data_IF_783023619661
#
_entry.id   IF_783023619661
#
_cell.length_a   1.000
_cell.length_b   1.000
_cell.length_c   1.000
_cell.angle_alpha   90.00
_cell.angle_beta   90.00
_cell.angle_gamma   90.00
#
_symmetry.space_group_name_H-M   'P 1'
#
loop_
_entity.id
_entity.type
_entity.pdbx_description
1 polymer ?
#
# COMPACT_ATOMS: atom_id res chain seq x y z
N UNK A 1 -54.23 -62.88 16.53
CA UNK A 1 -54.83 -61.66 16.19
C UNK A 1 -53.17 -61.51 14.77
N UNK A 2 -51.88 -61.43 15.23
CA UNK A 2 -50.81 -61.09 13.82
C UNK A 2 -50.90 -62.03 13.11
N UNK A 3 -50.94 -63.42 13.14
CA UNK A 3 -51.10 -64.52 11.67
C UNK A 3 -52.80 -63.94 11.00
N UNK A 4 -53.22 -63.74 11.53
CA UNK A 4 -54.92 -63.34 10.45
C UNK A 4 -54.25 -62.04 10.01
N UNK A 5 -52.86 -60.88 10.40
CA UNK A 5 -52.59 -60.21 9.40
C UNK A 5 -51.98 -60.04 8.54
N UNK A 6 -51.46 -61.45 7.88
CA UNK A 6 -50.63 -61.88 7.27
C UNK A 6 -49.31 -61.59 7.43
N UNK A 7 -48.69 -62.08 8.90
CA UNK A 7 -47.61 -62.03 9.36
C UNK A 7 -47.26 -63.81 9.55
N UNK A 8 -46.04 -64.36 8.95
CA UNK A 8 -45.75 -65.59 8.90
C UNK A 8 -44.12 -65.26 9.83
N UNK A 9 -44.31 -66.35 10.91
CA UNK A 9 -43.43 -66.28 11.62
C UNK A 9 -41.53 -66.39 11.15
N UNK A 10 -41.12 -65.43 11.19
CA UNK A 10 -39.48 -65.18 11.03
C UNK A 10 -39.47 -64.49 9.73
N UNK A 11 -40.51 -63.65 9.35
CA UNK A 11 -40.54 -62.62 8.39
C UNK A 11 -41.25 -61.71 9.17
N UNK A 12 -40.48 -60.28 8.30
CA UNK A 12 -40.87 -59.41 8.13
C UNK A 12 -42.40 -58.73 8.05
N UNK A 13 -42.95 -57.69 8.92
CA UNK A 13 -44.29 -57.10 8.62
C UNK A 13 -44.31 -55.88 7.54
N UNK A 14 -45.34 -56.92 6.67
CA UNK A 14 -45.37 -55.74 5.20
C UNK A 14 -44.32 -55.30 4.40
N UNK A 15 -44.17 -56.47 3.43
CA UNK A 15 -43.51 -56.85 2.47
C UNK A 15 -41.90 -56.11 2.19
N UNK A 16 -41.91 -55.45 3.10
CA UNK A 16 -40.15 -54.90 3.72
C UNK A 16 -39.93 -54.54 4.86
N UNK A 17 -40.73 -54.90 5.72
CA UNK A 17 -40.55 -55.39 7.43
C UNK A 17 -39.47 -55.52 7.59
N UNK A 18 -38.54 -55.27 8.74
CA UNK A 18 -36.96 -55.52 9.13
C UNK A 18 -37.17 -57.18 9.89
N UNK A 19 -36.82 -58.20 9.63
CA UNK A 19 -36.88 -59.17 10.68
C UNK A 19 -35.72 -59.06 11.55
N UNK A 20 -34.78 -58.50 11.52
CA UNK A 20 -34.08 -58.20 12.86
C UNK A 20 -34.51 -56.65 14.05
N UNK A 21 -34.54 -57.11 15.22
CA UNK A 21 -34.12 -55.87 15.64
C UNK A 21 -33.33 -54.87 15.81
N UNK A 22 -34.26 -53.31 15.77
CA UNK A 22 -33.19 -52.29 15.53
C UNK A 22 -31.95 -52.14 16.55
N UNK A 23 -30.78 -52.40 16.52
CA UNK A 23 -29.92 -52.50 17.16
C UNK A 23 -29.99 -51.17 17.90
N UNK A 24 -29.74 -51.55 19.36
CA UNK A 24 -29.35 -50.11 19.80
C UNK A 24 -28.25 -50.03 20.56
N UNK A 25 -27.95 -48.79 20.23
CA UNK A 25 -26.72 -48.42 20.71
C UNK A 25 -26.60 -47.52 22.19
N UNK A 26 -26.54 -48.30 22.71
CA UNK A 26 -26.54 -47.45 24.46
C UNK A 26 -25.35 -46.45 24.43
N UNK A 27 -25.53 -45.13 24.05
CA UNK A 27 -24.25 -44.34 24.24
C UNK A 27 -23.88 -44.32 25.67
N UNK A 28 -22.57 -44.25 26.23
CA UNK A 28 -22.34 -44.47 27.54
C UNK A 28 -22.47 -43.56 28.25
N UNK A 29 -22.32 -42.35 28.05
CA UNK A 29 -22.39 -40.61 28.10
C UNK A 29 -23.46 -39.94 28.57
N UNK A 30 -23.08 -38.85 29.59
CA UNK A 30 -24.59 -38.64 30.49
C UNK A 30 -25.00 -36.80 29.21
N UNK A 31 -24.10 -36.78 28.16
CA UNK A 31 -24.80 -36.01 27.23
C UNK A 31 -26.00 -36.10 26.47
N UNK A 32 -27.24 -35.25 26.05
CA UNK A 32 -28.09 -35.79 25.60
C UNK A 32 -27.81 -35.84 24.62
N UNK A 33 -28.94 -36.45 23.38
CA UNK A 33 -29.31 -37.37 22.28
C UNK A 33 -28.81 -35.99 21.73
N UNK A 34 -27.81 -35.99 20.39
CA UNK A 34 -27.52 -35.04 19.25
C UNK A 34 -26.69 -34.20 19.95
N UNK A 35 -25.92 -34.32 21.01
CA UNK A 35 -25.01 -33.48 21.57
C UNK A 35 -23.28 -33.87 21.33
N UNK A 36 -22.52 -32.68 20.52
CA UNK A 36 -21.47 -33.61 20.40
C UNK A 36 -20.06 -33.78 21.76
N UNK A 37 -19.49 -34.58 21.44
CA UNK A 37 -18.31 -34.83 22.72
C UNK A 37 -18.08 -33.63 22.80
N UNK A 38 -17.90 -32.65 24.62
CA UNK A 38 -17.19 -31.50 24.59
C UNK A 38 -16.02 -31.56 24.49
N UNK A 39 -15.35 -32.68 24.19
CA UNK A 39 -13.98 -33.06 23.88
C UNK A 39 -13.45 -32.43 22.59
N UNK A 40 -14.46 -32.86 21.51
CA UNK A 40 -14.54 -32.60 19.88
C UNK A 40 -15.03 -31.07 19.92
N UNK A 41 -16.09 -30.70 20.43
CA UNK A 41 -16.34 -29.23 20.59
C UNK A 41 -15.21 -27.94 21.27
N UNK A 42 -14.29 -28.42 21.98
CA UNK A 42 -13.46 -27.42 22.68
C UNK A 42 -12.51 -27.35 21.92
N UNK A 43 -12.06 -28.49 21.00
CA UNK A 43 -10.96 -28.87 19.67
C UNK A 43 -11.43 -27.91 18.79
N UNK A 44 -12.72 -27.72 18.53
CA UNK A 44 -13.05 -27.00 17.04
C UNK A 44 -12.92 -26.09 17.11
N UNK A 45 -13.16 -25.22 18.46
CA UNK A 45 -13.31 -23.78 18.81
C UNK A 45 -11.74 -23.23 19.41
N UNK A 46 -10.86 -24.04 19.69
CA UNK A 46 -9.50 -23.42 20.04
C UNK A 46 -8.96 -24.26 18.15
N UNK A 47 -8.86 -24.73 16.92
CA UNK A 47 -9.02 -24.25 15.80
C UNK A 47 -9.34 -23.52 15.31
N UNK A 48 -10.81 -22.80 15.23
CA UNK A 48 -10.96 -21.83 15.61
C UNK A 48 -10.45 -20.41 15.46
N UNK A 49 -9.79 -20.62 17.05
CA UNK A 49 -9.27 -19.90 17.21
C UNK A 49 -7.70 -19.07 17.08
N UNK A 50 -7.73 -20.37 16.79
CA UNK A 50 -5.73 -20.47 16.25
C UNK A 50 -5.95 -20.02 14.82
N UNK A 51 -6.63 -20.23 14.08
CA UNK A 51 -7.47 -19.52 12.56
C UNK A 51 -6.91 -18.24 12.49
N UNK A 52 -8.22 -17.52 13.73
CA UNK A 52 -8.49 -16.24 13.66
C UNK A 52 -7.35 -15.49 14.02
N UNK A 53 -6.27 -15.97 14.91
CA UNK A 53 -5.31 -15.51 15.36
C UNK A 53 -4.32 -15.61 14.50
N UNK A 54 -4.16 -16.40 13.57
CA UNK A 54 -3.26 -16.14 12.76
C UNK A 54 -3.62 -15.30 11.68
N UNK A 55 -5.13 -15.23 11.68
CA UNK A 55 -5.60 -14.11 10.14
C UNK A 55 -4.74 -12.87 10.79
N UNK A 56 -5.26 -12.55 11.84
CA UNK A 56 -4.83 -11.39 12.85
C UNK A 56 -3.48 -10.99 12.31
N UNK A 57 -2.26 -11.69 13.16
CA UNK A 57 -1.27 -11.45 12.65
C UNK A 57 -1.12 -11.39 11.51
N UNK A 58 -1.33 -12.04 10.47
CA UNK A 58 -1.13 -12.28 9.05
C UNK A 58 -1.58 -10.56 8.83
N UNK A 59 -2.38 -9.55 8.71
CA UNK A 59 -3.06 -8.43 8.46
C UNK A 59 -2.04 -7.81 9.25
N UNK A 60 -1.86 -7.70 10.18
CA UNK A 60 -0.76 -6.59 11.50
C UNK A 60 0.32 -7.20 10.34
N UNK A 61 1.53 -8.20 9.58
CA UNK A 61 2.37 -7.74 9.10
C UNK A 61 2.38 -7.01 7.66
N UNK A 62 1.43 -6.96 7.01
CA UNK A 62 1.22 -5.90 6.39
C UNK A 62 1.22 -4.56 6.43
N UNK A 63 0.04 -4.37 7.53
CA UNK A 63 0.48 -3.18 7.72
C UNK A 63 1.66 -2.64 8.11
N UNK A 64 2.21 -3.29 8.99
CA UNK A 64 3.91 -2.94 9.24
C UNK A 64 4.97 -2.90 7.95
N UNK A 65 4.98 -3.38 7.03
CA UNK A 65 5.67 -3.12 5.60
C UNK A 65 5.14 -2.38 4.95
N UNK A 66 4.19 -1.57 5.13
CA UNK A 66 3.07 -0.43 4.07
C UNK A 66 4.11 0.67 5.17
N UNK A 67 4.41 0.97 6.36
CA UNK A 67 5.10 2.12 7.08
C UNK A 67 6.56 2.73 6.65
N UNK A 68 6.85 1.58 6.53
CA UNK A 68 8.47 1.11 6.22
C UNK A 68 8.38 1.81 5.23
N UNK A 69 8.08 0.87 4.01
CA UNK A 69 7.79 1.93 2.47
C UNK A 69 7.36 3.06 2.37
N UNK A 70 6.44 3.44 3.12
CA UNK A 70 5.72 5.18 3.23
C UNK A 70 7.24 5.82 3.56
N UNK A 71 7.76 5.90 4.87
CA UNK A 71 9.03 6.41 5.38
C UNK A 71 9.97 6.76 4.17
N UNK A 72 9.99 5.94 3.53
CA UNK A 72 11.50 5.59 2.30
C UNK A 72 10.83 6.62 1.11
N UNK A 73 9.61 6.88 0.66
CA UNK A 73 8.88 7.58 -0.28
C UNK A 73 8.96 8.93 0.25
N UNK A 74 8.25 9.09 1.33
CA UNK A 74 8.50 10.50 1.71
C UNK A 74 9.90 11.07 2.40
N UNK A 75 11.10 10.52 2.45
CA UNK A 75 12.37 10.77 2.49
C UNK A 75 12.91 11.31 1.10
N UNK A 76 12.36 10.53 0.46
CA UNK A 76 12.66 10.75 -1.35
C UNK A 76 12.57 11.98 -1.56
N UNK A 77 10.87 12.57 -1.53
CA UNK A 77 10.56 13.52 -1.85
C UNK A 77 11.00 14.91 -0.98
N UNK A 78 11.66 14.59 0.19
CA UNK A 78 12.26 15.66 0.78
C UNK A 78 13.41 16.01 0.07
N UNK A 79 14.20 14.62 -0.22
CA UNK A 79 15.68 14.83 -1.19
C UNK A 79 15.95 15.11 -2.04
N UNK A 80 14.66 14.85 -2.93
CA UNK A 80 14.28 15.38 -4.28
C UNK A 80 13.80 16.80 -4.67
N UNK A 81 13.37 17.64 -3.89
CA UNK A 81 12.73 18.96 -3.90
C UNK A 81 14.17 19.41 -3.22
N UNK A 82 15.21 19.61 -2.27
CA UNK A 82 16.33 20.22 -1.92
C UNK A 82 17.32 20.10 -3.24
N UNK A 83 17.06 19.17 -3.64
CA UNK A 83 18.21 18.92 -5.03
C UNK A 83 17.63 19.83 -5.86
N UNK A 84 16.37 19.79 -6.87
CA UNK A 84 15.61 20.89 -7.20
C UNK A 84 15.67 22.07 -6.94
N UNK A 85 15.70 22.73 -5.66
CA UNK A 85 15.59 24.11 -5.09
C UNK A 85 17.20 24.01 -5.86
N UNK A 86 18.23 23.60 -5.14
CA UNK A 86 19.54 23.74 -5.32
C UNK A 86 20.06 23.87 -6.59
N UNK A 87 19.53 23.11 -7.77
CA UNK A 87 19.41 23.66 -9.49
C UNK A 87 18.77 24.94 -10.00
N UNK A 88 17.70 25.47 -8.86
CA UNK A 88 16.99 26.44 -9.33
C UNK A 88 17.98 27.54 -9.16
N UNK A 89 18.03 27.52 -7.57
CA UNK A 89 18.94 28.29 -7.04
C UNK A 89 20.53 28.88 -7.82
N UNK A 90 21.00 27.89 -8.53
CA UNK A 90 22.24 27.89 -9.45
C UNK A 90 21.77 28.68 -10.54
N UNK A 91 20.63 28.12 -11.35
CA UNK A 91 19.83 28.97 -12.09
C UNK A 91 19.74 30.71 -12.54
N UNK A 92 19.52 30.95 -11.00
CA UNK A 92 18.56 31.94 -10.44
C UNK A 92 20.21 32.55 -10.22
N UNK A 93 21.12 32.23 -10.06
CA UNK A 93 22.33 32.81 -9.54
C UNK A 93 22.49 33.88 -10.39
N UNK A 94 22.13 35.12 -9.85
CA UNK A 94 22.53 36.73 -10.71
C UNK A 94 24.05 36.59 -10.45
N UNK A 95 24.94 36.47 -9.50
CA UNK A 95 26.30 36.73 -9.54
C UNK A 95 26.79 36.41 -11.00
N UNK A 96 26.04 34.59 -11.48
CA UNK A 96 26.70 33.88 -12.85
C UNK A 96 26.04 35.01 -14.02
N UNK A 97 25.17 35.63 -13.58
CA UNK A 97 24.50 36.25 -14.92
C UNK A 97 24.94 37.55 -15.10
N UNK A 98 25.82 38.36 -13.86
CA UNK A 98 26.37 39.49 -13.27
C UNK A 98 27.83 39.29 -13.89
N UNK A 99 28.27 38.42 -13.70
CA UNK A 99 29.75 37.87 -14.26
C UNK A 99 29.81 37.98 -15.96
N UNK A 100 28.82 37.24 -16.83
CA UNK A 100 28.53 36.86 -17.77
C UNK A 100 28.05 38.32 -18.27
N UNK A 101 27.17 39.25 -18.13
CA UNK A 101 26.95 40.69 -18.59
C UNK A 101 28.09 41.88 -18.52
N UNK A 102 29.14 41.73 -17.76
CA UNK A 102 30.53 42.17 -17.17
C UNK A 102 31.13 42.01 -18.47
N UNK A 103 31.56 40.68 -18.47
CA UNK A 103 32.80 40.04 -19.46
C UNK A 103 31.57 40.57 -21.27
N UNK A 104 30.49 39.99 -21.27
CA UNK A 104 29.91 40.78 -22.42
C UNK A 104 30.44 42.62 -22.87
N UNK A 105 30.20 43.23 -21.89
CA UNK A 105 30.56 44.68 -21.93
C UNK A 105 31.80 44.55 -22.20
N UNK A 106 32.66 44.44 -21.39
CA UNK A 106 34.36 44.57 -21.26
C UNK A 106 34.58 43.91 -21.94
N UNK A 107 34.90 43.07 -23.02
CA UNK A 107 35.47 42.02 -24.23
C UNK A 107 34.88 42.46 -25.13
N UNK A 108 33.36 42.45 -24.93
CA UNK A 108 32.77 42.71 -26.65
C UNK A 108 32.15 43.78 -26.50
N UNK A 109 31.83 44.97 -25.77
CA UNK A 109 31.35 46.05 -25.86
C UNK A 109 29.95 45.48 -26.18
N UNK A 110 29.42 44.59 -25.40
CA UNK A 110 27.90 44.41 -25.93
C UNK A 110 27.13 44.38 -24.77
N UNK A 111 25.97 45.14 -25.16
CA UNK A 111 24.62 44.97 -23.98
C UNK A 111 23.49 44.26 -24.23
N UNK A 112 23.24 43.46 -23.57
CA UNK A 112 22.71 42.22 -23.89
C UNK A 112 21.31 42.91 -23.68
N UNK A 113 20.93 44.29 -22.79
CA UNK A 113 19.76 44.94 -22.91
C UNK A 113 19.23 45.83 -23.82
N UNK A 114 20.14 46.71 -24.24
CA UNK A 114 20.39 47.56 -25.36
C UNK A 114 19.89 46.71 -26.73
N UNK A 115 20.87 44.95 -27.04
CA UNK A 115 20.47 44.58 -27.69
C UNK A 115 21.51 44.86 -28.71
N UNK A 116 22.99 45.80 -28.71
CA UNK A 116 23.57 46.19 -29.54
C UNK A 116 25.14 46.23 -29.05
N UNK A 117 26.06 46.23 -29.71
CA UNK A 117 27.36 46.21 -29.61
C UNK A 117 27.92 47.94 -30.32
N UNK A 118 28.57 48.23 -29.26
CA UNK A 118 29.62 49.63 -29.18
C UNK A 118 30.45 49.74 -29.94
N UNK A 119 30.83 51.20 -30.22
CA UNK A 119 31.99 50.78 -31.51
C UNK A 119 33.30 50.98 -30.59
N UNK A 120 33.13 51.62 -28.97
CA UNK A 120 34.28 51.79 -27.95
C UNK A 120 33.43 51.48 -26.98
N UNK A 121 34.25 51.50 -25.89
CA UNK A 121 34.68 51.45 -24.37
C UNK A 121 33.54 52.72 -23.61
N UNK A 122 34.26 53.87 -24.09
CA UNK A 122 33.28 54.97 -24.14
C UNK A 122 31.75 55.23 -24.74
N UNK A 123 31.75 54.56 -25.74
CA UNK A 123 30.42 54.64 -26.22
C UNK A 123 29.36 54.09 -25.87
N UNK A 124 29.60 52.63 -25.03
CA UNK A 124 29.39 51.88 -24.39
C UNK A 124 28.60 52.50 -23.01
N UNK A 125 29.81 53.54 -22.43
CA UNK A 125 29.46 54.06 -20.63
C UNK A 125 28.79 55.38 -21.07
N UNK A 126 28.76 55.85 -22.70
CA UNK A 126 27.93 57.21 -22.87
C UNK A 126 26.34 56.79 -22.92
N UNK A 127 26.44 56.27 -23.55
CA UNK A 127 24.94 55.74 -24.38
C UNK A 127 23.86 54.07 -23.91
N UNK A 128 24.40 53.51 -22.77
CA UNK A 128 23.81 52.59 -22.52
C UNK A 128 23.32 53.25 -20.98
N UNK A 129 22.21 52.36 -20.96
CA UNK A 129 21.47 53.33 -19.19
C UNK A 129 21.81 52.03 -17.80
N UNK A 130 22.44 51.43 -17.76
CA UNK A 130 22.69 50.74 -16.82
C UNK A 130 23.29 49.32 -16.97
N UNK A 131 23.27 48.09 -16.28
CA UNK A 131 24.24 47.15 -16.11
C UNK A 131 23.47 46.23 -16.22
N UNK A 132 22.21 46.25 -15.63
CA UNK A 132 21.02 45.36 -15.36
C UNK A 132 19.72 45.52 -16.04
N UNK A 133 18.83 44.98 -16.09
CA UNK A 133 17.88 44.76 -16.83
C UNK A 133 16.65 45.87 -16.39
N UNK A 134 16.84 46.49 -15.23
CA UNK A 134 15.89 47.26 -14.88
C UNK A 134 16.54 48.98 -14.75
N UNK A 135 17.33 48.70 -15.57
CA UNK A 135 18.37 49.91 -16.18
C UNK A 135 17.54 50.49 -17.53
N UNK A 136 17.87 49.64 -18.22
CA UNK A 136 17.08 49.62 -19.57
C UNK A 136 15.48 50.17 -19.85
#
# INVERSE_FOLDING_TARGET
MLKQMGYTPGSGLGGSGRVEPVGVEIRRSRAGIGREDPVKEKLRKEEELAWENRRREEELMVDFGCRVKERWRNKRVVVNFHKAKGVLDQLENKEDLHEILMKLRDDFRYCLFCGCQYESMEALLDNCPGINEDDH
#
